data_IF_302686032503
#
_entry.id   IF_302686032503
#
_cell.length_a   1.000
_cell.length_b   1.000
_cell.length_c   1.000
_cell.angle_alpha   90.00
_cell.angle_beta   90.00
_cell.angle_gamma   90.00
#
_symmetry.space_group_name_H-M   'P 1'
#
loop_
_entity.id
_entity.type
_entity.pdbx_description
1 polymer ?
#
# COMPACT_ATOMS: atom_id res chain seq x y z
N UNK A 1 -24.51 7.67 19.23
CA UNK A 1 -22.99 8.21 19.69
C UNK A 1 -22.74 9.64 19.79
N UNK A 2 -21.79 9.95 20.82
CA UNK A 2 -21.83 11.28 20.88
C UNK A 2 -20.87 11.65 19.27
N UNK A 3 -21.14 13.12 19.14
CA UNK A 3 -20.76 12.90 17.55
C UNK A 3 -19.11 13.49 17.66
N UNK A 4 -18.39 13.69 18.90
CA UNK A 4 -16.99 13.63 19.60
C UNK A 4 -16.16 13.01 19.27
N UNK A 5 -16.79 11.47 18.98
CA UNK A 5 -16.33 9.96 18.91
C UNK A 5 -16.20 10.06 17.62
N UNK A 6 -17.08 10.49 16.34
CA UNK A 6 -16.62 10.75 15.08
C UNK A 6 -15.19 11.36 15.09
N UNK A 7 -15.10 12.31 15.59
CA UNK A 7 -14.03 13.40 15.42
C UNK A 7 -12.80 12.54 16.02
N UNK A 8 -12.94 12.10 16.95
CA UNK A 8 -11.71 10.92 17.38
C UNK A 8 -11.36 10.30 16.45
N UNK A 9 -12.47 9.00 15.89
CA UNK A 9 -11.97 8.01 15.63
C UNK A 9 -11.22 8.57 14.12
N UNK A 10 -12.03 9.78 13.23
CA UNK A 10 -10.93 10.44 12.29
C UNK A 10 -9.43 10.65 12.63
N UNK A 11 -9.35 11.47 13.44
CA UNK A 11 -7.88 11.75 14.22
C UNK A 11 -7.35 10.58 14.28
N UNK A 12 -7.42 9.37 15.15
CA UNK A 12 -6.92 8.08 15.20
C UNK A 12 -6.52 7.29 13.98
N UNK A 13 -7.65 7.39 13.54
CA UNK A 13 -7.27 6.42 11.93
C UNK A 13 -6.20 7.37 10.99
N UNK A 14 -6.51 8.53 11.15
CA UNK A 14 -5.18 9.50 10.31
C UNK A 14 -4.06 9.64 10.84
N UNK A 15 -4.43 8.86 12.48
CA UNK A 15 -2.32 9.28 12.57
C UNK A 15 -2.27 7.96 13.00
N UNK A 16 -2.68 6.86 13.30
CA UNK A 16 -2.46 5.38 13.68
C UNK A 16 -2.51 4.47 12.13
N UNK A 17 -3.76 4.66 11.23
CA UNK A 17 -3.63 4.26 10.09
C UNK A 17 -4.09 2.47 10.30
N UNK A 18 -3.43 1.31 10.40
CA UNK A 18 -4.04 0.39 10.66
C UNK A 18 -3.52 -0.37 12.04
N UNK A 19 -3.45 0.62 12.66
CA UNK A 19 -2.97 0.28 14.01
C UNK A 19 -3.84 1.27 15.04
N UNK A 20 -5.03 2.36 14.15
CA UNK A 20 -5.95 2.67 14.98
C UNK A 20 -6.86 1.92 16.02
N UNK A 21 -7.44 2.10 16.86
CA UNK A 21 -8.33 2.06 18.05
C UNK A 21 -9.42 2.46 17.69
N UNK A 22 -10.48 2.09 17.31
CA UNK A 22 -11.55 2.81 17.24
C UNK A 22 -12.82 2.99 18.55
N UNK A 23 -13.29 4.06 18.03
CA UNK A 23 -14.80 4.01 19.44
C UNK A 23 -15.25 2.82 18.50
N UNK A 24 -16.59 2.15 18.85
CA UNK A 24 -17.36 1.25 18.14
C UNK A 24 -19.24 1.54 18.71
N UNK A 25 -18.83 1.49 20.47
CA UNK A 25 -20.07 1.48 20.78
C UNK A 25 -20.89 3.19 21.44
N UNK A 26 -21.87 2.94 22.23
CA UNK A 26 -22.22 4.46 22.68
C UNK A 26 -21.72 4.72 24.14
N UNK A 27 -21.23 3.69 24.49
CA UNK A 27 -20.47 3.22 25.97
C UNK A 27 -18.68 3.31 26.32
N UNK A 28 -18.30 3.54 25.07
CA UNK A 28 -17.30 3.76 24.79
C UNK A 28 -16.17 2.85 24.51
N UNK A 29 -16.35 1.50 23.78
CA UNK A 29 -16.34 0.68 23.66
C UNK A 29 -15.20 0.50 22.45
N UNK A 30 -13.98 0.29 22.50
CA UNK A 30 -13.46 -0.08 21.32
C UNK A 30 -12.46 -1.29 20.99
N UNK A 31 -11.93 -1.12 19.70
CA UNK A 31 -12.19 -2.14 18.84
C UNK A 31 -10.74 -1.41 18.01
N UNK A 32 -9.99 -2.38 17.29
CA UNK A 32 -8.97 -2.41 16.29
C UNK A 32 -9.34 -2.18 14.92
N UNK A 33 -9.24 -1.46 14.48
CA UNK A 33 -9.36 -0.66 12.95
C UNK A 33 -9.92 -2.13 11.84
N UNK A 34 -8.67 -2.60 11.87
CA UNK A 34 -8.85 -4.02 11.45
C UNK A 34 -10.10 -4.71 11.59
N UNK A 35 -10.04 -5.02 12.49
CA UNK A 35 -11.06 -5.76 13.11
C UNK A 35 -12.39 -5.90 12.96
N UNK A 36 -12.64 -4.16 13.40
CA UNK A 36 -13.66 -3.43 12.65
C UNK A 36 -14.31 -3.28 11.42
N UNK A 37 -13.35 -3.30 10.62
CA UNK A 37 -13.03 -3.69 9.19
C UNK A 37 -13.92 -4.79 8.10
N UNK A 38 -13.40 -5.32 9.36
CA UNK A 38 -13.13 -6.99 8.77
C UNK A 38 -14.79 -7.44 9.17
N UNK A 39 -15.62 -7.53 10.54
CA UNK A 39 -16.81 -7.31 10.71
C UNK A 39 -17.62 -6.39 9.51
N UNK A 40 -17.48 -5.06 9.00
CA UNK A 40 -17.97 -4.45 8.36
C UNK A 40 -17.85 -4.66 6.58
N UNK A 41 -17.15 -5.77 6.31
CA UNK A 41 -17.02 -6.53 5.13
C UNK A 41 -18.17 -7.81 5.11
N UNK A 42 -18.12 -7.90 6.12
CA UNK A 42 -19.24 -9.01 6.33
C UNK A 42 -20.82 -8.69 6.40
N UNK A 43 -20.80 -7.59 7.28
CA UNK A 43 -22.08 -6.64 7.30
C UNK A 43 -22.71 -6.27 6.31
N UNK A 44 -22.15 -5.86 5.16
CA UNK A 44 -22.27 -5.32 4.20
C UNK A 44 -22.34 -6.45 2.86
N UNK A 45 -22.03 -7.53 3.15
CA UNK A 45 -21.42 -8.54 1.52
C UNK A 45 -23.34 -8.68 1.11
N UNK A 46 -24.10 -8.27 1.60
CA UNK A 46 -25.29 -8.71 1.08
C UNK A 46 -25.87 -7.80 0.00
N UNK A 47 -25.85 -6.17 0.35
CA UNK A 47 -25.82 -5.20 0.10
C UNK A 47 -24.73 -5.30 -1.46
N UNK A 48 -23.65 -5.41 -0.98
CA UNK A 48 -22.56 -5.73 -2.58
C UNK A 48 -23.32 -6.92 -3.22
N UNK A 49 -24.05 -8.05 -2.95
CA UNK A 49 -24.46 -9.27 -3.78
C UNK A 49 -25.85 -8.50 -4.50
N UNK A 50 -26.64 -7.66 -3.93
CA UNK A 50 -27.87 -6.98 -4.54
C UNK A 50 -27.11 -6.01 -5.34
N UNK A 51 -26.62 -5.05 -5.18
CA UNK A 51 -25.95 -4.08 -5.76
C UNK A 51 -24.94 -4.78 -6.67
N UNK A 52 -24.49 -5.96 -7.08
CA UNK A 52 -23.30 -6.43 -8.08
C UNK A 52 -21.72 -5.97 -7.68
N UNK A 53 -21.69 -5.68 -6.45
CA UNK A 53 -20.12 -4.58 -5.61
C UNK A 53 -19.62 -5.56 -5.15
N UNK A 54 -19.61 -6.76 -5.04
CA UNK A 54 -19.36 -8.11 -4.50
C UNK A 54 -17.72 -7.96 -4.51
N UNK A 55 -17.13 -8.03 -6.02
CA UNK A 55 -15.71 -7.83 -6.28
C UNK A 55 -15.03 -6.89 -5.51
N UNK A 56 -15.13 -5.85 -5.81
CA UNK A 56 -14.89 -4.32 -4.85
C UNK A 56 -15.07 -4.33 -3.22
N UNK A 57 -15.67 -5.07 -2.50
CA UNK A 57 -16.05 -5.07 -1.32
C UNK A 57 -14.73 -6.66 -1.09
N UNK A 58 -14.78 -7.41 -1.35
CA UNK A 58 -13.67 -8.18 -0.95
C UNK A 58 -12.68 -7.89 -1.66
N UNK A 59 -12.25 -6.88 -2.18
CA UNK A 59 -10.91 -6.02 -2.53
C UNK A 59 -10.51 -5.08 -1.37
N UNK A 60 -11.47 -5.07 -0.57
CA UNK A 60 -10.86 -4.61 1.12
C UNK A 60 -10.00 -5.51 2.21
N UNK A 61 -10.77 -6.91 2.14
CA UNK A 61 -10.11 -8.40 2.36
C UNK A 61 -8.72 -8.27 1.92
N UNK A 62 -8.28 -7.86 0.67
CA UNK A 62 -7.42 -8.61 0.13
C UNK A 62 -6.37 -7.18 0.52
N UNK A 63 -6.66 -6.10 0.91
CA UNK A 63 -5.89 -4.47 1.48
C UNK A 63 -5.87 -5.35 3.09
N UNK A 64 -6.49 -6.27 3.84
CA UNK A 64 -6.13 -6.08 5.04
C UNK A 64 -4.78 -7.16 4.91
N UNK A 65 -5.01 -8.08 4.27
CA UNK A 65 -4.50 -9.20 3.82
C UNK A 65 -2.96 -8.95 3.69
N UNK A 66 -2.71 -8.02 2.46
CA UNK A 66 -1.65 -7.41 1.94
C UNK A 66 -1.00 -6.77 2.66
N UNK A 67 -1.72 -5.78 4.03
CA UNK A 67 -1.34 -4.46 4.55
C UNK A 67 -1.47 -3.08 3.64
N UNK A 68 -2.13 -2.37 4.49
CA UNK A 68 -2.19 -0.59 3.92
C UNK A 68 -0.99 -0.14 2.57
N UNK A 69 -2.08 0.96 1.85
CA UNK A 69 -0.90 1.39 0.77
C UNK A 69 0.42 1.91 1.33
N UNK A 70 0.44 2.82 2.87
CA UNK A 70 1.48 3.40 3.28
C UNK A 70 2.08 2.80 4.02
N UNK A 71 1.72 1.11 4.30
CA UNK A 71 2.69 0.01 5.27
C UNK A 71 3.21 -0.22 3.51
N UNK A 72 3.07 -0.76 2.45
CA UNK A 72 3.57 -1.57 1.37
C UNK A 72 4.73 -0.37 0.70
N UNK A 73 4.34 1.04 1.12
CA UNK A 73 4.79 1.97 0.49
C UNK A 73 6.33 2.25 1.14
N UNK A 74 6.16 2.07 2.84
CA UNK A 74 7.37 2.49 3.82
C UNK A 74 8.09 1.28 3.76
N UNK A 75 7.65 0.20 3.09
CA UNK A 75 8.34 -0.81 3.24
C UNK A 75 9.99 -1.06 2.05
N UNK A 76 8.51 -0.43 0.72
CA UNK A 76 9.59 -0.35 -0.35
C UNK A 76 10.77 0.93 -0.10
N UNK A 77 10.44 1.52 0.56
CA UNK A 77 11.17 2.50 0.66
C UNK A 77 12.17 2.15 1.88
N UNK A 78 12.55 1.29 2.38
CA UNK A 78 13.15 1.13 3.81
C UNK A 78 14.34 -0.35 2.73
N UNK A 79 13.32 -1.02 1.73
CA UNK A 79 14.36 -2.22 0.93
C UNK A 79 14.92 -1.35 -0.18
N UNK A 80 14.94 0.09 -0.39
CA UNK A 80 15.63 0.84 -1.07
C UNK A 80 16.36 1.69 -0.73
N UNK A 81 16.97 1.50 0.70
CA UNK A 81 17.94 1.94 1.30
C UNK A 81 17.36 3.36 1.55
N UNK A 82 16.07 4.23 1.83
CA UNK A 82 15.49 5.31 2.08
C UNK A 82 14.85 5.78 0.85
N UNK A 83 15.62 5.41 -0.53
CA UNK A 83 15.23 6.36 -2.05
C UNK A 83 13.58 6.37 -1.87
N UNK A 84 13.23 7.49 -1.98
CA UNK A 84 11.41 7.43 -1.51
C UNK A 84 10.78 7.35 -3.18
N UNK A 85 11.43 7.14 -4.48
CA UNK A 85 11.38 6.73 -5.37
C UNK A 85 10.93 5.52 -5.65
N UNK A 86 11.39 4.98 -4.24
CA UNK A 86 10.78 3.41 -4.53
C UNK A 86 9.08 3.27 -4.57
N UNK A 87 8.36 4.27 -3.56
CA UNK A 87 7.52 4.11 -3.29
C UNK A 87 6.36 4.12 -4.50
N UNK A 88 6.90 4.99 -4.97
CA UNK A 88 6.06 5.52 -6.65
C UNK A 88 6.25 4.76 -7.37
N UNK A 89 7.11 3.62 -7.57
CA UNK A 89 7.78 2.75 -8.62
C UNK A 89 6.64 1.95 -8.44
N UNK A 90 6.69 1.50 -6.73
CA UNK A 90 5.79 0.38 -6.07
C UNK A 90 4.22 0.93 -6.68
N UNK A 91 3.50 2.45 -6.45
CA UNK A 91 2.10 2.54 -7.04
C UNK A 91 2.35 2.51 -8.69
N UNK A 92 2.74 3.04 -9.14
CA UNK A 92 2.36 2.71 -10.48
C UNK A 92 2.54 1.07 -11.22
N UNK A 93 3.38 0.16 -10.57
CA UNK A 93 3.27 -1.03 -10.75
C UNK A 93 2.28 -1.82 -10.24
N UNK A 94 1.26 -1.42 -8.65
CA UNK A 94 0.18 -2.00 -8.10
C UNK A 94 -0.98 -1.12 -9.30
N UNK A 95 -1.20 0.01 -9.78
CA UNK A 95 -2.30 0.79 -10.39
C UNK A 95 -1.71 -0.34 -11.53
N UNK A 96 -1.12 -0.41 -12.64
CA UNK A 96 -1.11 -1.32 -13.51
C UNK A 96 -1.33 -2.80 -13.21
N UNK A 97 -1.31 -3.66 -12.06
CA UNK A 97 -1.61 -4.68 -12.06
C UNK A 97 -3.35 -5.33 -11.33
N UNK A 98 -3.46 -3.72 -10.93
CA UNK A 98 -4.95 -3.56 -10.60
C UNK A 98 -4.90 -4.35 -9.18
N UNK A 99 -3.93 -4.70 -8.67
CA UNK A 99 -3.60 -5.33 -7.30
C UNK A 99 -2.65 -4.96 -6.33
N UNK A 100 -2.44 -4.77 -4.85
CA UNK A 100 -0.85 -4.96 -3.66
C UNK A 100 -0.06 -5.91 -5.07
N UNK A 101 0.86 -5.31 -4.51
CA UNK A 101 2.64 -5.89 -4.60
C UNK A 101 3.24 -6.22 -3.70
N UNK A 102 3.96 -7.23 -3.59
CA UNK A 102 5.13 -6.96 -2.59
C UNK A 102 6.18 -6.09 -3.13
N UNK A 103 6.94 -5.26 -2.22
CA UNK A 103 8.18 -4.22 -2.46
C UNK A 103 8.66 -4.76 -2.90
N UNK A 104 9.20 -6.14 -2.63
CA UNK A 104 10.31 -6.87 -2.81
C UNK A 104 10.41 -7.59 -4.26
N UNK A 105 9.39 -8.10 -4.50
CA UNK A 105 9.15 -8.36 -6.05
C UNK A 105 9.16 -7.11 -6.63
N UNK A 106 8.80 -5.69 -6.95
CA UNK A 106 8.88 -4.68 -7.73
C UNK A 106 10.04 -4.08 -7.82
N UNK A 107 10.50 -4.64 -6.53
CA UNK A 107 12.59 -4.01 -6.47
C UNK A 107 13.63 -4.60 -7.15
N UNK A 108 13.72 -6.18 -6.91
CA UNK A 108 14.16 -6.89 -8.01
C UNK A 108 13.87 -6.79 -9.18
N UNK A 109 13.19 -6.94 -9.77
CA UNK A 109 12.86 -6.74 -11.32
C UNK A 109 13.39 -4.87 -11.58
N UNK A 110 13.34 -3.95 -11.10
CA UNK A 110 14.00 -2.85 -11.88
C UNK A 110 15.46 -3.09 -11.83
N UNK A 111 15.74 -3.98 -10.60
CA UNK A 111 17.48 -3.87 -10.93
C UNK A 111 17.72 -4.62 -11.77
N UNK A 112 17.35 -5.97 -12.71
CA UNK A 112 17.70 -6.25 -13.64
C UNK A 112 17.57 -5.67 -14.96
N UNK A 113 16.80 -4.06 -15.09
CA UNK A 113 17.06 -3.69 -16.24
C UNK A 113 18.12 -2.51 -16.26
N UNK A 114 19.25 -2.95 -15.81
CA UNK A 114 20.71 -2.25 -16.89
C UNK A 114 21.67 -3.12 -17.42
N UNK A 115 21.34 -3.04 -18.52
CA UNK A 115 22.77 -3.74 -19.48
C UNK A 115 23.88 -2.22 -19.34
N UNK A 116 24.24 -2.80 -19.03
CA UNK A 116 25.93 -1.75 -19.27
C UNK A 116 26.04 -2.23 -20.98
N UNK A 117 25.82 -0.98 -21.55
CA UNK A 117 26.04 -0.76 -23.03
C UNK A 117 26.16 0.08 -23.48
N UNK A 118 27.33 0.60 -22.56
CA UNK A 118 28.58 2.18 -23.33
C UNK A 118 29.39 0.89 -24.71
N UNK A 119 29.18 0.70 -25.67
CA UNK A 119 30.27 -0.35 -26.51
C UNK A 119 31.71 0.56 -26.36
N UNK A 120 33.00 -0.11 -25.91
CA UNK A 120 34.58 0.39 -26.01
C UNK A 120 34.56 0.54 -27.64
N UNK A 121 34.71 1.75 -28.18
CA UNK A 121 34.81 2.25 -29.24
C UNK A 121 35.32 3.92 -29.05
N UNK A 122 36.07 4.25 -28.81
CA UNK A 122 37.06 5.41 -28.91
C UNK A 122 38.35 5.15 -28.33
N UNK A 123 39.17 4.18 -28.56
CA UNK A 123 40.57 4.24 -28.28
C UNK A 123 40.95 4.39 -29.27
N UNK A 124 41.47 5.78 -29.48
CA UNK A 124 42.30 5.98 -30.88
C UNK A 124 43.08 7.01 -30.33
N UNK A 125 44.48 6.74 -30.24
CA UNK A 125 45.53 7.67 -31.13
C UNK A 125 45.79 9.00 -30.44
N UNK A 126 46.49 9.61 -29.47
CA UNK A 126 47.41 10.52 -29.23
C UNK A 126 48.74 9.93 -28.90
N UNK A 127 49.77 9.80 -29.69
CA UNK A 127 51.35 9.58 -29.16
C UNK A 127 51.68 9.90 -30.40
N UNK A 128 53.23 11.14 -30.04
CA UNK A 128 53.62 11.61 -30.55
C UNK A 128 53.31 12.84 -31.33
N UNK A 129 53.84 14.18 -30.74
CA UNK A 129 54.92 14.56 -30.79
C UNK A 129 56.01 14.97 -29.48
#
# INVERSE_FOLDING_TARGET
MPDWYVDENKWRSARYGMDAILITGSDGEEELVSDTVAQMVEQLMPVAEELGGVRELVAIQTTLDAGASYQRQLAAVSAAGGANQAAVKLMQAEGRAGRPLSPTEVLSTASTIHPSTLPASHRHRFASA
#
